data_IF_746647420053
#
_entry.id   IF_746647420053
#
_cell.length_a   1.000
_cell.length_b   1.000
_cell.length_c   1.000
_cell.angle_alpha   90.00
_cell.angle_beta   90.00
_cell.angle_gamma   90.00
#
_symmetry.space_group_name_H-M   'P 1'
#
loop_
_entity.id
_entity.type
_entity.pdbx_description
1 polymer ?
#
# COMPACT_ATOMS: atom_id res chain seq x y z
N UNK A 1 -6.41 21.49 19.97
CA UNK A 1 -5.10 21.88 19.31
C UNK A 1 -4.21 23.12 20.19
N UNK A 2 -2.93 23.28 19.56
CA UNK A 2 -2.69 24.74 20.25
C UNK A 2 -2.89 25.65 19.24
N UNK A 3 -3.15 27.23 19.49
CA UNK A 3 -3.24 28.06 18.74
C UNK A 3 -2.30 28.09 17.53
N UNK A 4 -1.34 27.99 17.88
CA UNK A 4 0.13 27.72 16.97
C UNK A 4 -0.65 26.55 15.77
N UNK A 5 -1.12 25.40 15.86
CA UNK A 5 -1.09 24.58 14.94
C UNK A 5 -2.24 25.08 13.98
N UNK A 6 -3.76 25.32 14.46
CA UNK A 6 -4.80 26.11 14.35
C UNK A 6 -4.50 27.22 12.57
N UNK A 7 -3.36 27.96 13.34
CA UNK A 7 -2.81 28.78 12.51
C UNK A 7 -2.12 28.38 11.08
N UNK A 8 -1.24 27.15 11.28
CA UNK A 8 -0.41 26.69 10.35
C UNK A 8 -1.25 25.95 9.50
N UNK A 9 -2.51 25.21 9.85
CA UNK A 9 -3.56 24.61 8.75
C UNK A 9 -4.30 26.08 7.73
N UNK A 10 -4.73 27.09 8.71
CA UNK A 10 -5.16 28.19 7.79
C UNK A 10 -4.64 28.78 6.94
N UNK A 11 -3.02 28.75 7.34
CA UNK A 11 -2.28 29.09 6.39
C UNK A 11 -1.64 28.49 5.41
N UNK A 12 -1.79 27.17 5.69
CA UNK A 12 -1.57 25.76 4.11
C UNK A 12 -2.88 26.26 3.21
N UNK A 13 -4.14 26.26 3.94
CA UNK A 13 -5.18 26.34 3.20
C UNK A 13 -5.99 27.58 2.30
N UNK A 14 -5.19 28.88 3.01
CA UNK A 14 -5.11 29.91 2.53
C UNK A 14 -3.91 29.96 0.78
N UNK A 15 -3.06 29.77 1.09
CA UNK A 15 -1.55 29.24 0.43
C UNK A 15 -2.64 28.63 -1.26
N UNK A 16 -3.43 27.18 -0.82
CA UNK A 16 -4.18 26.60 -1.95
C UNK A 16 -4.82 27.23 -2.43
N UNK A 17 -6.02 28.17 -1.62
CA UNK A 17 -7.01 28.54 -2.30
C UNK A 17 -6.08 30.30 -3.29
N UNK A 18 -5.03 30.40 -3.02
CA UNK A 18 -4.22 31.35 -3.57
C UNK A 18 -3.38 30.87 -5.29
N UNK A 19 -3.38 29.40 -4.91
CA UNK A 19 -2.12 28.53 -5.82
C UNK A 19 -3.62 28.57 -7.01
N UNK A 20 -4.60 28.33 -6.37
CA UNK A 20 -5.91 28.05 -7.63
C UNK A 20 -6.58 29.31 -7.94
N UNK A 21 -6.40 30.40 -7.59
CA UNK A 21 -7.15 31.47 -7.72
C UNK A 21 -7.09 31.31 -9.14
N UNK A 22 -8.57 31.97 -10.19
CA UNK A 22 -9.00 31.54 -11.26
C UNK A 22 -7.74 32.86 -12.31
N UNK A 23 -7.67 33.87 -11.26
CA UNK A 23 -7.01 35.16 -12.19
C UNK A 23 -5.52 35.43 -11.96
N UNK A 24 -5.06 34.85 -10.65
CA UNK A 24 -3.64 35.35 -10.34
C UNK A 24 -3.00 33.63 -9.70
N UNK A 25 -3.87 32.79 -10.15
CA UNK A 25 -2.77 31.28 -9.25
C UNK A 25 -2.18 30.96 -10.53
N UNK A 26 -1.21 29.71 -9.95
CA UNK A 26 -0.31 28.79 -10.53
C UNK A 26 -1.13 28.34 -11.57
N UNK A 27 -0.59 28.46 -13.09
CA UNK A 27 -1.67 27.77 -14.54
C UNK A 27 -1.40 26.08 -14.30
N UNK A 28 -0.62 25.95 -13.84
CA UNK A 28 -0.45 24.58 -13.26
C UNK A 28 -1.86 23.84 -12.28
N UNK A 29 -2.00 24.31 -11.28
CA UNK A 29 -2.79 23.90 -10.23
C UNK A 29 -3.62 24.36 -10.77
N UNK A 30 -4.80 25.36 -11.01
CA UNK A 30 -5.84 25.31 -11.37
C UNK A 30 -6.33 24.85 -12.85
N UNK A 31 -5.29 24.22 -13.62
CA UNK A 31 -5.97 23.20 -14.45
C UNK A 31 -5.89 21.83 -13.71
N UNK A 32 -5.99 21.43 -13.01
CA UNK A 32 -5.65 20.07 -12.31
C UNK A 32 -7.26 20.05 -11.89
N UNK A 33 -8.20 18.79 -12.17
CA UNK A 33 -9.05 17.95 -11.54
C UNK A 33 -8.96 16.65 -10.50
N UNK A 34 -10.09 16.30 -9.91
CA UNK A 34 -10.09 15.24 -9.02
C UNK A 34 -9.27 14.12 -10.11
N UNK A 35 -9.51 13.73 -11.08
CA UNK A 35 -8.76 12.63 -11.51
C UNK A 35 -7.08 12.58 -11.60
N UNK A 36 -7.13 14.06 -12.51
CA UNK A 36 -5.69 14.25 -12.46
C UNK A 36 -4.51 14.57 -10.88
N UNK A 37 -5.32 14.43 -10.16
CA UNK A 37 -4.29 14.58 -8.76
C UNK A 37 -4.40 13.20 -8.43
N UNK A 38 -4.95 11.88 -8.65
CA UNK A 38 -4.94 10.46 -8.18
C UNK A 38 -3.57 9.95 -8.51
N UNK A 39 -3.04 9.87 -9.55
CA UNK A 39 -1.87 9.59 -9.65
C UNK A 39 -0.38 9.89 -8.75
N UNK A 40 -1.12 11.05 -8.36
CA UNK A 40 0.18 12.36 -7.17
C UNK A 40 -0.15 11.24 -5.72
N UNK A 41 -1.27 10.99 -5.31
CA UNK A 41 -1.54 10.81 -4.59
C UNK A 41 -1.21 9.21 -3.90
N UNK A 42 -1.19 8.57 -5.30
CA UNK A 42 -0.54 7.21 -5.05
C UNK A 42 0.93 7.34 -4.46
N UNK A 43 1.85 8.05 -5.91
CA UNK A 43 2.79 8.02 -5.59
C UNK A 43 3.10 9.10 -4.20
N UNK A 44 2.93 9.53 -3.80
CA UNK A 44 3.30 10.64 -2.47
C UNK A 44 2.66 9.19 -1.04
N UNK A 45 1.71 8.71 -1.51
CA UNK A 45 1.79 7.55 -0.52
C UNK A 45 2.98 6.65 -0.32
N UNK A 46 3.30 5.91 -1.48
CA UNK A 46 4.59 5.54 -1.65
C UNK A 46 5.54 5.79 -0.98
N UNK A 47 5.92 6.99 -1.40
CA UNK A 47 7.28 7.61 -0.85
C UNK A 47 7.26 7.88 0.55
N UNK A 48 5.87 7.92 1.12
CA UNK A 48 6.15 7.84 2.67
C UNK A 48 6.12 6.12 2.98
N UNK A 49 5.47 5.57 2.44
CA UNK A 49 6.11 3.96 2.80
C UNK A 49 7.92 3.92 2.39
N UNK A 50 8.00 4.38 2.11
CA UNK A 50 9.53 4.34 1.65
C UNK A 50 10.48 4.78 2.75
N UNK A 51 10.13 6.21 2.74
CA UNK A 51 10.47 6.77 3.96
C UNK A 51 10.76 5.95 5.42
N UNK A 52 9.36 5.80 5.77
CA UNK A 52 9.53 4.58 6.70
C UNK A 52 10.21 3.16 7.06
N UNK A 53 10.33 2.51 5.20
CA UNK A 53 11.19 1.73 5.48
C UNK A 53 12.99 1.56 5.91
N UNK A 54 13.36 3.02 5.13
CA UNK A 54 14.17 3.30 5.13
C UNK A 54 14.70 3.77 6.87
N UNK A 55 13.91 4.02 7.68
CA UNK A 55 13.79 4.70 9.11
C UNK A 55 14.63 6.06 8.43
N UNK A 56 14.16 7.27 7.23
CA UNK A 56 14.56 8.15 7.22
C UNK A 56 13.43 9.38 7.69
N UNK A 57 13.67 9.61 8.92
CA UNK A 57 12.69 10.21 9.41
C UNK A 57 11.83 12.20 8.91
N UNK A 58 13.87 12.38 8.42
CA UNK A 58 13.35 13.45 7.93
C UNK A 58 12.89 13.67 6.56
N UNK A 59 13.21 13.17 5.73
CA UNK A 59 12.14 12.46 4.78
C UNK A 59 10.49 12.06 4.80
N UNK A 60 10.60 11.59 6.06
CA UNK A 60 9.32 11.22 6.45
C UNK A 60 7.99 12.32 6.82
N UNK A 61 8.94 13.28 7.39
CA UNK A 61 8.50 14.91 7.99
C UNK A 61 7.77 15.43 6.30
N UNK A 62 8.49 15.22 5.32
CA UNK A 62 8.04 16.06 4.10
C UNK A 62 7.15 15.07 3.43
N UNK A 63 7.84 14.01 2.71
CA UNK A 63 6.10 13.03 2.24
C UNK A 63 4.95 13.31 3.22
N UNK A 64 4.66 13.09 4.51
CA UNK A 64 3.80 13.14 5.07
C UNK A 64 2.74 14.76 5.43
N UNK A 65 3.83 15.95 4.91
CA UNK A 65 3.56 16.96 4.26
C UNK A 65 2.56 17.21 2.92
N UNK A 66 3.46 16.38 2.07
CA UNK A 66 2.96 16.27 0.89
C UNK A 66 1.66 15.30 0.19
N UNK A 67 1.76 14.30 0.82
CA UNK A 67 0.25 13.58 0.88
C UNK A 67 -0.97 14.09 1.71
N UNK A 68 -0.65 15.58 2.80
CA UNK A 68 -1.57 16.09 3.01
C UNK A 68 -1.90 17.21 2.13
N UNK A 69 -1.02 17.99 1.62
CA UNK A 69 -1.40 18.55 0.56
C UNK A 69 -2.17 18.07 -0.49
N UNK A 70 -1.76 16.76 -0.67
CA UNK A 70 -3.09 16.74 -1.58
C UNK A 70 -4.45 16.24 -1.16
N UNK A 71 -4.79 16.38 0.17
CA UNK A 71 -5.79 16.35 0.89
C UNK A 71 -6.80 17.82 1.07
N UNK A 72 -5.94 18.34 0.96
CA UNK A 72 -6.07 20.12 0.94
C UNK A 72 -6.21 20.24 -0.27
N UNK A 73 -5.83 19.91 -1.57
CA UNK A 73 -6.16 20.33 -2.84
C UNK A 73 -7.27 19.60 -3.01
N UNK A 74 -7.76 18.39 -3.15
CA UNK A 74 -8.76 17.79 -3.27
C UNK A 74 -9.95 19.05 -2.75
N UNK A 75 -9.84 19.17 -1.30
CA UNK A 75 -10.83 20.02 -0.56
C UNK A 75 -10.90 21.33 -1.17
N UNK A 76 -10.25 21.44 -1.77
CA UNK A 76 -10.37 23.14 -2.16
C UNK A 76 -10.81 23.26 -3.25
N UNK A 77 -10.45 21.69 -4.47
CA UNK A 77 -11.08 21.75 -5.78
C UNK A 77 -12.50 21.44 -5.35
N UNK A 78 -13.16 20.32 -4.30
CA UNK A 78 -14.46 20.23 -3.55
C UNK A 78 -14.76 21.45 -3.87
N UNK A 79 -14.58 22.24 -2.67
CA UNK A 79 -15.09 24.02 -2.30
C UNK A 79 -15.45 24.85 -3.57
N UNK A 80 -14.74 24.64 -4.36
CA UNK A 80 -14.62 25.61 -5.69
C UNK A 80 -16.08 25.22 -6.68
N UNK A 81 -16.55 23.72 -6.22
CA UNK A 81 -17.73 22.99 -7.38
C UNK A 81 -18.95 22.90 -6.02
N UNK A 82 -18.97 24.17 -4.79
CA UNK A 82 -19.54 23.47 -3.66
C UNK A 82 -20.18 22.44 -3.09
N UNK A 83 -18.99 21.01 -3.10
CA UNK A 83 -19.37 19.85 -3.25
C UNK A 83 -18.98 19.77 -1.20
N UNK A 84 -18.12 20.07 -1.16
CA UNK A 84 -17.53 20.15 0.71
C UNK A 84 -16.56 20.71 0.73
N UNK A 85 -15.83 21.13 2.12
CA UNK A 85 -14.83 21.59 2.09
C UNK A 85 -14.08 20.67 3.42
N UNK A 86 -12.67 21.47 3.59
CA UNK A 86 -11.61 21.06 4.63
C UNK A 86 -12.58 20.26 5.88
N UNK A 87 -13.04 21.36 6.52
CA UNK A 87 -13.42 21.22 7.51
C UNK A 87 -14.42 19.87 7.55
N UNK A 88 -15.38 20.07 6.57
CA UNK A 88 -16.34 18.79 6.22
C UNK A 88 -15.58 17.40 6.64
N UNK A 89 -14.55 17.46 5.86
CA UNK A 89 -13.89 16.20 6.17
C UNK A 89 -13.17 15.87 7.22
N UNK A 90 -12.82 16.64 8.26
CA UNK A 90 -12.18 16.76 9.45
C UNK A 90 -13.40 16.25 10.25
N UNK A 91 -14.22 16.81 10.36
CA UNK A 91 -15.44 16.66 11.16
C UNK A 91 -15.98 15.36 11.05
N UNK A 92 -16.79 14.80 9.67
CA UNK A 92 -16.63 13.50 9.60
C UNK A 92 -14.89 12.22 9.98
N UNK A 93 -14.37 12.57 9.79
CA UNK A 93 -12.96 11.91 10.35
C UNK A 93 -13.16 11.87 11.52
N UNK A 94 -13.51 13.28 12.34
CA UNK A 94 -13.69 13.19 14.26
C UNK A 94 -15.06 12.55 13.99
N UNK A 95 -16.01 12.62 13.88
CA UNK A 95 -16.84 11.97 14.35
C UNK A 95 -16.97 9.83 14.24
N UNK A 96 -16.21 9.73 13.29
CA UNK A 96 -16.16 8.49 12.82
C UNK A 96 -15.16 7.92 13.65
N UNK A 97 -14.27 8.35 14.13
CA UNK A 97 -13.06 7.78 14.96
C UNK A 97 -14.02 8.09 16.64
N UNK A 98 -14.41 9.08 16.88
CA UNK A 98 -15.27 9.05 18.17
C UNK A 98 -16.01 7.83 18.17
N UNK A 99 -17.16 7.47 17.24
CA UNK A 99 -17.98 6.55 17.42
C UNK A 99 -17.45 4.87 17.67
N UNK A 100 -16.49 4.61 16.63
CA UNK A 100 -15.38 3.83 16.26
C UNK A 100 -14.39 3.39 17.49
N UNK A 101 -14.15 4.34 18.61
CA UNK A 101 -13.37 3.79 19.41
C UNK A 101 -14.26 4.57 21.05
N UNK A 102 -15.28 4.15 21.28
CA UNK A 102 -16.12 4.05 22.67
C UNK A 102 -15.10 3.33 23.91
N UNK A 103 -14.29 3.03 23.89
CA UNK A 103 -13.70 2.52 24.82
C UNK A 103 -12.64 2.94 25.39
N UNK A 104 -12.67 4.55 23.93
CA UNK A 104 -11.27 5.58 24.75
C UNK A 104 -12.55 7.17 24.74
N UNK A 105 -13.75 7.02 24.22
CA UNK A 105 -14.52 8.42 24.39
C UNK A 105 -15.75 8.35 24.39
N UNK A 106 -16.05 7.05 25.82
CA UNK A 106 -17.38 6.60 26.22
C UNK A 106 -16.79 5.58 27.06
N UNK A 107 -17.76 5.39 28.09
CA UNK A 107 -18.17 3.90 29.20
C UNK A 107 -17.75 2.83 28.64
N UNK A 108 -17.65 2.35 27.70
CA UNK A 108 -17.96 0.81 26.85
C UNK A 108 -16.43 -0.03 27.30
N UNK A 109 -16.55 -1.09 27.95
CA UNK A 109 -15.49 -1.67 28.34
C UNK A 109 -14.89 -3.16 27.05
N UNK A 110 -14.18 -3.38 26.45
CA UNK A 110 -13.64 -4.46 25.64
C UNK A 110 -12.71 -5.03 26.59
N UNK A 111 -12.65 -6.64 26.49
CA UNK A 111 -11.78 -7.36 27.34
C UNK A 111 -10.37 -7.51 26.84
N UNK A 112 -10.58 -7.43 25.78
CA UNK A 112 -8.91 -7.39 24.78
C UNK A 112 -9.43 -7.37 23.42
N UNK A 113 -7.94 -7.33 22.74
CA UNK A 113 -8.00 -6.63 21.68
C UNK A 113 -9.23 -7.44 20.72
N UNK A 114 -9.12 -8.44 20.28
CA UNK A 114 -10.62 -9.10 19.73
C UNK A 114 -11.85 -8.74 19.47
N UNK A 115 -12.44 -8.41 20.85
CA UNK A 115 -13.51 -7.39 20.88
C UNK A 115 -13.56 -6.00 20.42
N UNK A 116 -12.35 -5.22 20.18
CA UNK A 116 -12.18 -3.81 20.15
C UNK A 116 -12.12 -4.41 18.57
N UNK A 117 -11.72 -4.87 17.92
CA UNK A 117 -11.51 -5.31 16.60
C UNK A 117 -13.06 -5.80 15.46
N UNK A 118 -13.41 -6.64 16.51
CA UNK A 118 -14.72 -6.86 15.53
C UNK A 118 -15.83 -5.63 16.19
N UNK A 119 -15.56 -4.67 17.64
CA UNK A 119 -16.25 -3.30 17.26
C UNK A 119 -16.14 -2.52 16.35
N UNK A 120 -14.93 -2.49 15.93
CA UNK A 120 -14.37 -1.39 14.84
C UNK A 120 -15.28 -2.46 13.42
N UNK A 121 -15.29 -3.38 13.20
CA UNK A 121 -15.75 -3.95 11.62
C UNK A 121 -17.72 -3.65 12.08
N UNK A 122 -18.10 -3.89 13.49
CA UNK A 122 -19.42 -3.34 13.38
C UNK A 122 -19.96 -2.34 12.98
N UNK A 123 -19.32 -1.17 13.61
CA UNK A 123 -19.55 -0.05 13.66
C UNK A 123 -19.27 0.42 11.93
N UNK A 124 -18.47 -0.07 11.39
CA UNK A 124 -18.05 0.15 9.76
C UNK A 124 -19.39 -0.74 9.04
N UNK A 125 -20.02 -1.52 9.53
CA UNK A 125 -21.21 -2.07 9.02
C UNK A 125 -22.10 -1.43 8.89
N UNK A 126 -22.62 -1.08 10.16
CA UNK A 126 -23.88 0.52 10.17
C UNK A 126 -23.37 1.33 9.73
N UNK A 127 -22.33 2.26 9.32
CA UNK A 127 -22.33 3.17 8.38
C UNK A 127 -22.83 3.02 7.38
N UNK A 128 -22.07 1.62 6.47
CA UNK A 128 -22.74 1.60 5.33
C UNK A 128 -24.14 1.14 5.07
N UNK A 129 -24.87 0.88 5.94
CA UNK A 129 -26.34 0.59 5.91
C UNK A 129 -26.93 2.01 5.99
N UNK A 130 -26.84 2.37 6.74
CA UNK A 130 -27.03 3.95 7.30
C UNK A 130 -27.11 4.77 5.84
N UNK A 131 -26.05 5.08 4.94
CA UNK A 131 -25.74 5.64 3.55
C UNK A 131 -26.64 4.81 2.70
N UNK A 132 -27.32 3.61 3.25
CA UNK A 132 -28.31 3.51 1.81
C UNK A 132 -27.61 2.00 1.08
N UNK A 133 -26.29 2.24 0.80
CA UNK A 133 -25.75 0.86 0.65
C UNK A 133 -25.64 -0.37 0.87
N UNK A 134 -27.09 -0.86 0.43
CA UNK A 134 -27.02 -1.83 0.73
C UNK A 134 -25.83 -2.81 -0.09
N UNK A 135 -24.71 -3.26 0.13
CA UNK A 135 -24.16 -4.19 -0.43
C UNK A 135 -24.93 -5.50 -0.74
N UNK A 136 -24.95 -6.16 -2.09
CA UNK A 136 -25.19 -7.18 -2.61
C UNK A 136 -24.67 -7.99 -3.30
N UNK A 137 -23.16 -7.61 -2.61
CA UNK A 137 -22.11 -8.47 -2.44
C UNK A 137 -21.18 -8.26 -1.12
N UNK A 138 -20.76 -9.45 -0.29
CA UNK A 138 -19.59 -9.19 0.29
C UNK A 138 -18.27 -8.65 -0.03
N UNK A 139 -18.32 -8.75 -0.86
CA UNK A 139 -17.12 -7.68 -1.94
C UNK A 139 -17.20 -6.79 -2.66
N UNK A 140 -18.46 -6.27 -2.47
CA UNK A 140 -18.86 -5.09 -3.38
C UNK A 140 -18.03 -3.44 -2.56
N UNK A 141 -17.61 -3.80 -1.34
CA UNK A 141 -16.58 -2.75 -0.72
C UNK A 141 -14.96 -2.82 -0.66
N UNK A 142 -14.53 -3.76 -1.68
CA UNK A 142 -13.62 -3.82 -2.46
C UNK A 142 -13.52 -2.76 -3.25
N UNK A 143 -12.63 -1.91 -3.49
CA UNK A 143 -12.59 -0.58 -3.89
C UNK A 143 -11.60 -1.59 -5.50
N UNK A 144 -12.00 -1.07 -6.60
CA UNK A 144 -11.85 -2.24 -7.58
C UNK A 144 -10.30 -0.57 -8.19
N UNK A 145 -10.12 0.07 -7.29
CA UNK A 145 -8.85 0.70 -7.76
C UNK A 145 -7.86 0.34 -6.87
N UNK A 146 -8.01 -0.85 -5.79
CA UNK A 146 -6.45 -1.18 -5.21
C UNK A 146 -5.31 -1.74 -6.12
N UNK A 147 -4.36 -1.30 -6.16
CA UNK A 147 -3.26 -2.30 -6.61
C UNK A 147 -3.73 -3.71 -6.18
N UNK A 148 -3.39 -4.46 -7.33
CA UNK A 148 -4.02 -6.35 -7.87
C UNK A 148 -3.54 -6.79 -6.64
N UNK A 149 -2.62 -7.10 -5.70
CA UNK A 149 -1.92 -7.88 -4.49
C UNK A 149 -2.83 -7.19 -3.49
N UNK A 150 -2.99 -6.09 -3.55
CA UNK A 150 -3.44 -5.13 -1.83
C UNK A 150 -5.18 -5.49 -2.00
N UNK A 151 -5.67 -5.29 -3.30
CA UNK A 151 -6.93 -6.20 -3.69
C UNK A 151 -7.27 -7.43 -3.63
N UNK A 152 -6.30 -8.56 -3.79
CA UNK A 152 -6.58 -9.93 -3.50
C UNK A 152 -6.47 -10.12 -1.90
N UNK A 153 -5.38 -9.77 -1.21
CA UNK A 153 -5.79 -9.56 0.40
C UNK A 153 -6.72 -9.27 0.65
N UNK A 154 -7.33 -8.24 0.51
CA UNK A 154 -9.10 -7.84 1.11
C UNK A 154 -9.89 -8.39 0.66
N UNK A 155 -9.99 -9.12 -0.58
CA UNK A 155 -10.99 -10.01 -0.98
C UNK A 155 -10.72 -11.24 -0.56
N UNK A 156 -9.51 -11.82 -0.15
CA UNK A 156 -9.64 -13.03 0.94
C UNK A 156 -9.93 -12.53 2.80
N UNK A 157 -9.31 -12.11 3.12
CA UNK A 157 -10.17 -11.17 4.45
C UNK A 157 -11.47 -10.86 4.52
N UNK A 158 -12.37 -10.19 3.14
CA UNK A 158 -13.54 -10.05 3.61
C UNK A 158 -14.37 -11.82 3.70
N UNK A 159 -14.00 -12.94 2.57
CA UNK A 159 -14.09 -13.92 2.27
C UNK A 159 -14.21 -15.20 3.78
N UNK A 160 -12.94 -14.63 4.66
CA UNK A 160 -12.49 -15.35 5.42
C UNK A 160 -13.53 -15.14 7.06
N UNK A 161 -13.94 -13.92 6.82
CA UNK A 161 -15.02 -13.56 7.82
C UNK A 161 -16.31 -13.91 7.63
N UNK A 162 -16.54 -14.50 6.62
CA UNK A 162 -17.71 -15.54 6.31
C UNK A 162 -17.53 -17.05 6.63
N UNK A 163 -16.19 -17.62 7.18
CA UNK A 163 -15.54 -19.08 7.26
C UNK A 163 -14.94 -19.60 5.70
N UNK A 164 -15.06 -18.76 4.79
CA UNK A 164 -14.52 -19.20 3.40
C UNK A 164 -13.15 -18.85 3.50
N UNK A 165 -12.00 -19.80 4.41
CA UNK A 165 -10.55 -19.81 4.69
C UNK A 165 -10.50 -20.89 5.16
N UNK A 166 -9.07 -21.29 4.91
CA UNK A 166 -8.19 -22.52 5.63
C UNK A 166 -7.91 -22.27 7.13
N UNK A 167 -8.54 -23.02 7.73
CA UNK A 167 -7.76 -23.02 9.62
C UNK A 167 -6.23 -23.33 9.60
N UNK A 168 -5.43 -23.84 8.54
CA UNK A 168 -4.54 -24.28 8.96
C UNK A 168 -3.31 -23.91 7.86
N UNK A 169 -1.80 -23.79 7.51
CA UNK A 169 -1.42 -23.18 7.07
C UNK A 169 -0.76 -24.55 5.99
N UNK A 170 -1.18 -26.07 6.07
CA UNK A 170 -0.58 -27.18 5.92
C UNK A 170 -1.41 -26.67 3.76
N UNK A 171 -2.75 -26.64 3.68
CA UNK A 171 -3.24 -26.55 3.28
C UNK A 171 -3.20 -25.74 2.22
N UNK A 172 -2.85 -24.28 2.72
CA UNK A 172 -2.86 -23.32 2.28
C UNK A 172 -1.51 -22.88 1.26
N UNK A 173 -0.18 -23.94 1.69
CA UNK A 173 1.10 -23.97 0.78
C UNK A 173 0.97 -25.39 -0.25
N UNK A 174 -0.23 -26.11 0.27
CA UNK A 174 -0.03 -27.06 -0.82
C UNK A 174 -0.82 -26.69 -1.85
N UNK A 175 -1.91 -25.68 -2.25
CA UNK A 175 -2.48 -24.83 -3.07
C UNK A 175 -1.54 -24.24 -3.73
N UNK A 176 -0.19 -23.58 -3.03
CA UNK A 176 0.88 -22.79 -4.03
C UNK A 176 1.19 -23.80 -4.85
N UNK A 177 1.61 -24.83 -4.51
CA UNK A 177 2.22 -26.31 -5.33
C UNK A 177 1.46 -26.70 -6.08
N UNK A 178 -0.12 -26.59 -5.90
CA UNK A 178 -0.81 -27.09 -6.93
C UNK A 178 -0.86 -26.05 -8.25
N UNK A 179 -0.90 -24.49 -8.14
CA UNK A 179 -0.99 -23.86 -8.66
C UNK A 179 0.30 -23.27 -9.58
N UNK A 180 1.10 -23.40 -9.15
CA UNK A 180 2.84 -23.91 -9.74
C UNK A 180 3.08 -25.17 -10.75
N UNK A 181 2.46 -26.22 -10.67
CA UNK A 181 1.72 -27.48 -11.33
C UNK A 181 1.14 -27.07 -11.91
N UNK A 182 0.23 -26.69 -11.90
CA UNK A 182 -1.19 -26.25 -13.38
C UNK A 182 -0.59 -25.21 -14.13
N UNK A 183 0.03 -24.13 -13.94
CA UNK A 183 0.63 -23.44 -14.12
C UNK A 183 2.05 -23.92 -15.55
N UNK A 184 2.81 -25.10 -14.63
CA UNK A 184 3.44 -25.76 -15.49
C UNK A 184 2.93 -26.81 -16.58
N UNK A 185 1.94 -27.56 -16.39
CA UNK A 185 1.00 -28.22 -17.46
C UNK A 185 0.28 -27.46 -18.35
N UNK A 186 0.32 -26.37 -18.36
CA UNK A 186 -0.51 -25.31 -19.27
C UNK A 186 1.17 -24.84 -20.21
N UNK A 187 1.82 -24.60 -19.49
CA UNK A 187 3.20 -23.88 -20.31
C UNK A 187 4.09 -24.60 -21.08
N UNK A 188 3.93 -26.12 -20.69
CA UNK A 188 4.84 -27.30 -21.00
C UNK A 188 3.87 -27.81 -22.17
N UNK A 189 2.58 -27.82 -22.61
CA UNK A 189 1.78 -28.48 -23.84
C UNK A 189 2.57 -28.12 -24.60
N UNK A 190 2.50 -28.99 -25.67
CA UNK A 190 2.88 -29.10 -27.45
C UNK A 190 2.48 -27.64 -28.22
N UNK A 191 1.78 -27.32 -27.93
CA UNK A 191 0.86 -26.10 -28.20
C UNK A 191 0.29 -25.25 -27.04
N UNK A 192 1.10 -24.12 -26.94
CA UNK A 192 0.72 -23.35 -25.68
C UNK A 192 -0.57 -22.55 -25.89
N UNK A 193 -1.47 -22.46 -24.82
CA UNK A 193 -2.67 -21.75 -25.38
C UNK A 193 -2.36 -20.34 -23.88
N UNK A 194 -1.77 -19.49 -24.76
CA UNK A 194 -1.04 -18.40 -24.07
C UNK A 194 -2.52 -17.69 -23.00
N UNK A 195 -3.56 -17.83 -23.21
CA UNK A 195 -4.57 -17.20 -22.13
C UNK A 195 -5.04 -17.54 -20.83
N UNK A 196 -4.59 -19.38 -21.51
CA UNK A 196 -4.54 -20.43 -20.11
C UNK A 196 -3.75 -20.13 -18.57
N UNK A 197 -2.05 -20.51 -20.07
CA UNK A 197 -1.19 -19.89 -18.84
C UNK A 197 -1.02 -18.52 -18.11
N UNK A 198 -1.68 -17.55 -18.42
CA UNK A 198 -2.39 -15.71 -18.15
C UNK A 198 -2.88 -16.31 -16.70
N UNK A 199 -4.19 -16.85 -17.35
CA UNK A 199 -5.39 -17.49 -15.52
C UNK A 199 -4.69 -18.74 -14.71
N UNK A 200 -3.74 -19.51 -14.91
CA UNK A 200 -3.29 -20.09 -14.50
C UNK A 200 -2.05 -19.43 -13.06
N UNK A 201 -1.53 -18.30 -14.17
CA UNK A 201 -0.60 -17.14 -13.66
C UNK A 201 -1.43 -16.44 -12.31
N UNK A 202 -2.26 -16.05 -12.49
CA UNK A 202 -3.49 -15.40 -12.13
C UNK A 202 -3.58 -16.15 -10.38
N UNK A 203 -3.74 -17.31 -11.03
CA UNK A 203 -4.40 -18.31 -9.68
C UNK A 203 -3.27 -18.53 -8.21
N UNK A 204 -2.17 -18.83 -9.37
CA UNK A 204 -0.54 -18.48 -8.57
C UNK A 204 -0.48 -17.86 -7.80
N UNK A 205 -0.77 -16.62 -8.17
CA UNK A 205 -0.30 -15.55 -7.47
C UNK A 205 -1.45 -14.52 -6.78
N UNK A 206 -2.96 -15.26 -6.98
CA UNK A 206 -4.04 -15.39 -5.72
C UNK A 206 -3.47 -16.05 -4.70
N UNK A 207 -2.98 -17.44 -4.96
CA UNK A 207 -2.74 -18.51 -3.59
C UNK A 207 -1.79 -17.60 -2.87
N UNK A 208 -0.33 -17.24 -3.35
CA UNK A 208 0.62 -16.67 -3.25
C UNK A 208 0.28 -15.97 -1.92
N UNK A 209 -0.83 -14.74 -2.25
CA UNK A 209 -1.14 -13.48 -1.70
C UNK A 209 -1.92 -14.13 -0.52
N UNK A 210 -2.76 -15.50 -0.13
CA UNK A 210 -2.92 -15.98 0.22
C UNK A 210 -2.30 -16.62 1.56
N UNK A 211 -1.15 -17.35 1.15
CA UNK A 211 -0.04 -17.77 1.61
C UNK A 211 0.42 -16.65 2.91
N UNK A 212 0.92 -15.16 1.89
CA UNK A 212 0.97 -14.11 2.88
C UNK A 212 0.49 -13.63 3.86
N UNK A 213 -0.71 -13.72 3.44
CA UNK A 213 -1.82 -13.64 4.09
C UNK A 213 -2.24 -14.38 5.52
N UNK A 214 -1.67 -15.72 5.06
CA UNK A 214 -2.02 -16.54 6.82
C UNK A 214 -0.41 -16.28 7.39
N UNK A 215 0.52 -15.78 6.74
CA UNK A 215 1.78 -15.37 7.99
C UNK A 215 1.77 -14.30 8.51
N UNK A 216 0.76 -13.67 8.53
CA UNK A 216 0.34 -12.51 8.92
C UNK A 216 1.32 -11.67 8.18
N UNK A 217 1.40 -11.50 6.90
CA UNK A 217 1.94 -10.91 6.26
C UNK A 217 1.31 -9.88 5.46
N UNK A 218 1.67 -8.32 5.22
CA UNK A 218 1.03 -7.32 3.37
C UNK A 218 1.44 -7.70 2.19
N UNK A 219 1.13 -8.71 0.67
CA UNK A 219 1.70 -8.83 0.12
C UNK A 219 2.16 -7.91 -0.59
N UNK A 220 1.95 -6.55 -0.36
CA UNK A 220 2.23 -5.21 -1.30
C UNK A 220 3.35 -4.58 -0.47
N UNK A 221 3.42 -4.48 0.65
CA UNK A 221 4.30 -4.47 1.40
C UNK A 221 5.74 -5.22 1.34
N UNK A 222 5.50 -6.88 1.68
CA UNK A 222 6.51 -7.64 1.31
C UNK A 222 7.75 -7.84 -0.25
N UNK A 223 6.62 -7.51 -1.23
CA UNK A 223 6.95 -7.33 -2.22
C UNK A 223 7.93 -6.13 -2.59
N UNK A 224 7.15 -4.86 -2.23
CA UNK A 224 8.66 -4.28 -2.06
C UNK A 224 9.70 -3.87 -1.37
N UNK A 225 9.21 -4.44 -0.29
CA UNK A 225 10.85 -4.63 0.48
C UNK A 225 11.57 -6.27 -0.23
N UNK A 226 10.90 -6.77 -0.98
CA UNK A 226 12.06 -7.65 -2.39
C UNK A 226 12.48 -7.12 -3.60
N UNK A 227 11.80 -5.91 -3.76
CA UNK A 227 11.90 -4.73 -5.01
C UNK A 227 13.13 -4.09 -4.51
N UNK A 228 13.41 -3.09 -3.59
CA UNK A 228 13.95 -2.59 -2.81
C UNK A 228 15.68 -3.16 -2.42
N UNK A 229 15.55 -4.83 -2.07
CA UNK A 229 16.61 -5.42 -1.77
C UNK A 229 17.44 -5.89 -3.02
N UNK A 230 16.17 -6.65 -4.10
CA UNK A 230 17.29 -6.20 -5.55
C UNK A 230 17.81 -5.10 -5.74
N UNK A 231 17.39 -3.96 -5.69
CA UNK A 231 17.74 -3.01 -6.44
C UNK A 231 19.24 -2.97 -5.64
N UNK A 232 19.16 -2.58 -4.47
CA UNK A 232 20.18 -2.29 -3.29
C UNK A 232 21.27 -2.89 -4.36
N UNK A 233 20.98 -4.84 -4.25
CA UNK A 233 21.66 -5.52 -4.24
C UNK A 233 22.69 -5.22 -5.93
N UNK A 234 21.38 -5.16 -7.27
CA UNK A 234 21.90 -4.65 -8.15
C UNK A 234 22.86 -3.41 -8.26
N UNK A 235 22.55 -2.42 -7.61
CA UNK A 235 23.23 -1.14 -7.29
C UNK A 235 24.89 -2.25 -6.96
N UNK A 236 25.04 -2.25 -6.16
CA UNK A 236 26.10 -3.03 -5.62
C UNK A 236 27.08 -3.64 -6.41
N UNK A 237 26.25 -4.48 -7.07
CA UNK A 237 26.63 -5.63 -8.93
C UNK A 237 27.22 -4.41 -9.93
N UNK A 238 26.65 -3.21 -9.87
CA UNK A 238 26.95 -2.72 -10.60
C UNK A 238 28.09 -1.77 -10.60
N UNK A 239 28.25 -1.61 -10.00
CA UNK A 239 29.66 -0.81 -8.43
C UNK A 239 30.59 -1.52 -8.94
N UNK A 240 30.68 -2.87 -8.33
CA UNK A 240 31.24 -3.57 -8.56
C UNK A 240 32.43 -4.24 -9.90
N UNK A 241 31.42 -4.63 -11.05
CA UNK A 241 31.53 -4.17 -12.52
C UNK A 241 32.70 -3.22 -12.87
N UNK A 242 32.00 -2.07 -12.76
CA UNK A 242 32.87 -0.85 -13.02
C UNK A 242 34.23 -0.51 -12.31
N UNK A 243 34.17 -0.56 -11.01
CA UNK A 243 35.50 -1.32 -9.94
C UNK A 243 36.31 -2.10 -10.92
N UNK A 244 35.88 -2.93 -11.82
CA UNK A 244 36.87 -4.10 -12.58
C UNK A 244 36.49 -3.26 -13.54
N UNK A 245 36.41 -1.80 -13.71
CA UNK A 245 36.46 -1.20 -15.54
C UNK A 245 35.95 -2.00 -16.16
N UNK A 246 35.26 -2.77 -15.94
CA UNK A 246 34.09 -3.62 -17.34
C UNK A 246 32.96 -2.80 -17.38
N UNK A 247 31.83 -3.14 -17.92
CA UNK A 247 30.74 -2.50 -18.98
C UNK A 247 29.69 -4.22 -18.32
N UNK A 248 28.49 -3.36 -18.08
CA UNK A 248 27.41 -4.39 -17.59
C UNK A 248 27.16 -5.17 -18.43
N UNK A 249 26.85 -4.89 -19.94
CA UNK A 249 26.61 -5.42 -21.36
C UNK A 249 27.64 -6.33 -21.89
N UNK A 250 29.13 -6.25 -21.20
CA UNK A 250 29.90 -7.20 -21.57
C UNK A 250 30.07 -8.06 -20.56
N UNK A 251 29.30 -8.74 -19.42
CA UNK A 251 29.05 -9.33 -18.76
C UNK A 251 28.42 -10.33 -18.93
N UNK A 252 29.25 -11.69 -18.92
CA UNK A 252 28.05 -13.20 -18.63
C UNK A 252 27.22 -13.47 -17.18
N UNK A 253 26.24 -13.83 -17.80
CA UNK A 253 25.16 -14.00 -16.19
C UNK A 253 25.84 -14.68 -15.23
N UNK A 254 26.98 -15.85 -15.59
CA UNK A 254 27.17 -16.57 -14.52
C UNK A 254 28.33 -15.53 -13.68
N UNK A 255 29.44 -14.55 -14.55
CA UNK A 255 29.51 -13.57 -14.07
C UNK A 255 29.18 -12.54 -12.78
N UNK A 256 27.85 -12.56 -13.47
CA UNK A 256 27.45 -10.94 -12.74
C UNK A 256 26.48 -11.99 -11.68
N UNK A 257 26.48 -13.27 -11.61
CA UNK A 257 25.71 -14.15 -10.58
C UNK A 257 26.40 -14.11 -9.50
N UNK A 258 28.04 -14.59 -10.24
CA UNK A 258 28.97 -14.68 -9.27
C UNK A 258 28.99 -13.18 -8.24
N UNK A 259 28.97 -11.65 -8.99
CA UNK A 259 29.15 -10.19 -8.05
C UNK A 259 27.84 -10.47 -7.44
N UNK A 260 27.16 -11.31 -7.77
CA UNK A 260 25.56 -11.38 -6.98
C UNK A 260 25.52 -11.71 -5.55
N UNK A 261 26.49 -13.38 -5.34
CA UNK A 261 26.43 -13.75 -5.07
C UNK A 261 27.55 -13.36 -3.54
N UNK A 262 28.76 -12.09 -4.13
CA UNK A 262 29.40 -11.84 -3.26
C UNK A 262 28.76 -10.72 -2.20
N UNK A 263 28.07 -9.86 -3.08
CA UNK A 263 27.03 -8.76 -2.64
C UNK A 263 26.26 -9.39 -1.77
N UNK A 264 26.06 -10.34 -1.76
CA UNK A 264 25.13 -11.02 -0.30
C UNK A 264 25.82 -11.34 0.23
N UNK A 265 26.96 -11.92 0.57
CA UNK A 265 27.75 -12.48 1.98
C UNK A 265 28.43 -11.32 2.55
N UNK A 266 28.33 -10.12 1.81
CA UNK A 266 28.88 -8.53 2.26
C UNK A 266 27.72 -8.22 2.97
N UNK A 267 26.49 -7.93 2.23
CA UNK A 267 25.44 -7.27 3.37
C UNK A 267 25.28 -8.59 4.80
N UNK A 268 25.66 -10.13 4.67
CA UNK A 268 25.14 -11.02 5.44
C UNK A 268 26.20 -10.79 6.55
N UNK A 269 27.35 -10.27 6.54
CA UNK A 269 28.98 -10.14 7.47
C UNK A 269 28.21 -8.64 8.20
N UNK A 270 27.70 -7.85 7.34
CA UNK A 270 27.49 -6.11 7.88
C UNK A 270 26.15 -6.24 8.81
N UNK A 271 25.38 -7.12 8.72
CA UNK A 271 24.19 -7.80 9.81
C UNK A 271 24.62 -8.24 10.65
N UNK A 272 25.71 -9.10 10.74
CA UNK A 272 26.35 -10.18 11.55
C UNK A 272 26.90 -8.99 12.81
N UNK A 273 27.96 -8.18 12.01
CA UNK A 273 28.71 -7.30 12.77
C UNK A 273 28.11 -6.42 14.00
N UNK A 274 27.05 -5.72 13.77
CA UNK A 274 25.96 -4.86 14.27
C UNK A 274 25.02 -5.35 15.42
N UNK A 275 25.40 -6.76 15.66
CA UNK A 275 24.60 -7.49 16.76
C UNK A 275 25.87 -7.72 17.43
N UNK A 276 26.62 -7.33 17.73
CA UNK A 276 27.98 -7.58 18.78
C UNK A 276 28.57 -6.22 19.43
N UNK A 277 27.91 -5.31 19.01
CA UNK A 277 28.30 -4.06 19.46
C UNK A 277 26.94 -3.20 20.13
#
# INVERSE_FOLDING_TARGET
MSSETANSIQQLLTIMATLRDPKQGCPWDIKQDFDSIVPHTIEETYEVVDAIHNKDWDNLKEELGDLLFQVIFYSQMAKEQDLFEFGDVVDVLNEKLVRRHPHVFSDAKFANEQEINDNWEIEKAKEKAQLGNVEKSILDSVPKSLPALSRANKIQKRCAKHGFDWDCLGPVVDKVHEEVQEVLDEALQVTVEQNKVEDELGDLLFATVNLVRHLNCNPEVALAKANNKFERRFKAVEQKVTEQGKLLDECDLEYLDSLWDLVKQDERKLKGGNKLS
#
